data_IF_866909819763
#
_entry.id   IF_866909819763
#
_cell.length_a   1.000
_cell.length_b   1.000
_cell.length_c   1.000
_cell.angle_alpha   90.00
_cell.angle_beta   90.00
_cell.angle_gamma   90.00
#
_symmetry.space_group_name_H-M   'P 1'
#
loop_
_entity.id
_entity.type
_entity.pdbx_description
1 polymer ?
#
# COMPACT_ATOMS: atom_id res chain seq x y z
N UNK A 1 6.16 -2.46 9.97
CA UNK A 1 5.20 -3.93 9.84
C UNK A 1 6.14 -4.41 8.87
N UNK A 2 6.22 -3.61 7.55
CA UNK A 2 6.82 -4.33 6.13
C UNK A 2 8.48 -5.24 6.21
N UNK A 3 9.52 -4.67 6.83
CA UNK A 3 10.41 -5.52 7.68
C UNK A 3 10.09 -6.65 8.14
N UNK A 4 9.22 -6.91 9.05
CA UNK A 4 8.97 -8.41 9.45
C UNK A 4 8.36 -9.52 8.58
N UNK A 5 7.10 -8.48 7.55
CA UNK A 5 6.49 -9.34 6.88
C UNK A 5 7.06 -9.44 5.40
N UNK A 6 7.99 -8.82 5.18
CA UNK A 6 8.77 -9.06 4.10
C UNK A 6 9.46 -10.28 3.48
N UNK A 7 9.91 -11.35 4.41
CA UNK A 7 10.21 -12.81 4.56
C UNK A 7 9.11 -13.48 4.25
N UNK A 8 8.05 -13.23 4.75
CA UNK A 8 6.81 -14.13 4.46
C UNK A 8 6.06 -13.72 3.59
N UNK A 9 6.00 -12.26 2.97
CA UNK A 9 5.78 -12.18 1.48
C UNK A 9 6.62 -12.37 0.38
N UNK A 10 7.83 -12.49 0.53
CA UNK A 10 9.02 -13.16 -0.41
C UNK A 10 8.55 -14.37 -0.59
N UNK A 11 8.24 -15.43 -0.14
CA UNK A 11 7.93 -16.80 0.50
C UNK A 11 6.61 -17.10 -0.23
N UNK A 12 5.41 -16.05 0.08
CA UNK A 12 4.16 -16.51 -0.70
C UNK A 12 3.97 -16.17 -2.38
N UNK A 13 4.81 -14.91 -2.59
CA UNK A 13 5.19 -14.92 -3.96
C UNK A 13 5.87 -15.61 -5.18
N UNK A 14 6.50 -16.57 -3.81
CA UNK A 14 7.25 -17.88 -4.84
C UNK A 14 6.49 -18.77 -4.91
N UNK A 15 5.56 -19.37 -3.96
CA UNK A 15 4.65 -20.17 -3.76
C UNK A 15 3.59 -20.49 -4.88
N UNK A 16 2.58 -18.90 -4.54
CA UNK A 16 1.70 -19.28 -5.48
C UNK A 16 1.16 -18.49 -6.73
N UNK A 17 0.49 -18.07 -7.30
CA UNK A 17 0.46 -17.41 -8.91
C UNK A 17 0.31 -16.27 -8.43
N UNK A 18 1.28 -15.27 -8.63
CA UNK A 18 0.78 -13.94 -8.37
C UNK A 18 0.03 -12.83 -8.85
N UNK A 19 -0.48 -13.78 -10.09
CA UNK A 19 -1.84 -13.21 -10.34
C UNK A 19 -3.05 -13.30 -9.04
N UNK A 20 -3.19 -14.56 -8.51
CA UNK A 20 -4.38 -14.76 -7.46
C UNK A 20 -3.86 -14.06 -6.15
N UNK A 21 -2.43 -13.81 -5.93
CA UNK A 21 -1.82 -13.01 -5.19
C UNK A 21 -2.55 -11.58 -4.97
N UNK A 22 -2.48 -11.05 -6.42
CA UNK A 22 -2.67 -9.53 -6.71
C UNK A 22 -4.27 -9.44 -6.74
N UNK A 23 -4.87 -10.41 -6.97
CA UNK A 23 -6.62 -10.60 -6.99
C UNK A 23 -7.00 -10.30 -5.30
N UNK A 24 -6.08 -11.33 -4.52
CA UNK A 24 -6.01 -11.52 -3.04
C UNK A 24 -6.10 -10.35 -2.51
N UNK A 25 -4.92 -8.99 -2.88
CA UNK A 25 -4.79 -8.18 -1.91
C UNK A 25 -5.96 -7.16 -2.12
N UNK A 26 -6.35 -7.16 -3.61
CA UNK A 26 -7.91 -6.18 -3.87
C UNK A 26 -8.83 -6.39 -3.23
N UNK A 27 -9.26 -7.82 -3.29
CA UNK A 27 -10.35 -8.27 -2.37
C UNK A 27 -9.91 -7.98 -0.98
N UNK A 28 -9.02 -8.04 -0.52
CA UNK A 28 -8.88 -7.82 0.86
C UNK A 28 -8.98 -5.93 1.06
N UNK A 29 -8.40 -5.33 0.21
CA UNK A 29 -8.43 -3.32 0.51
C UNK A 29 -10.11 -3.69 -0.05
N UNK A 30 -10.92 -4.31 -0.57
CA UNK A 30 -12.20 -4.16 -0.82
C UNK A 30 -12.93 -4.70 0.39
N UNK A 31 -13.22 -5.90 0.83
CA UNK A 31 -13.65 -5.92 2.32
C UNK A 31 -13.21 -5.18 3.41
N UNK A 32 -11.98 -4.68 3.69
CA UNK A 32 -11.64 -3.35 4.35
C UNK A 32 -12.80 -2.18 4.17
N UNK A 33 -12.70 -1.57 3.31
CA UNK A 33 -13.47 -0.48 2.70
C UNK A 33 -15.04 -0.89 2.92
N UNK A 34 -15.70 -1.76 2.35
CA UNK A 34 -17.08 -2.30 2.96
C UNK A 34 -17.35 -2.56 4.23
N UNK A 35 -16.35 -2.99 4.96
CA UNK A 35 -16.74 -2.87 6.76
C UNK A 35 -17.01 -1.31 7.06
N UNK A 36 -15.90 -0.55 6.42
CA UNK A 36 -15.74 0.48 6.80
C UNK A 36 -17.55 1.05 6.45
N UNK A 37 -18.16 0.71 5.60
CA UNK A 37 -19.73 1.47 5.16
C UNK A 37 -20.31 0.67 5.87
N UNK A 38 -20.30 -0.50 5.99
CA UNK A 38 -21.20 -1.43 6.56
C UNK A 38 -21.45 -0.63 8.31
N UNK A 39 -20.38 -0.94 8.68
CA UNK A 39 -20.51 -0.04 9.84
C UNK A 39 -21.26 1.14 10.12
N UNK A 40 -20.56 1.78 8.99
CA UNK A 40 -21.43 3.39 9.65
C UNK A 40 -22.60 3.25 8.97
N UNK A 41 -23.25 2.52 8.14
CA UNK A 41 -24.84 2.26 8.24
C UNK A 41 -25.56 1.99 9.08
N UNK A 42 -24.64 0.94 9.88
CA UNK A 42 -25.39 0.09 10.87
C UNK A 42 -25.65 1.18 12.27
N UNK A 43 -24.19 1.81 11.86
CA UNK A 43 -24.73 2.72 13.66
C UNK A 43 -25.63 3.82 12.91
N UNK A 44 -26.13 4.49 12.03
CA UNK A 44 -26.60 5.31 11.62
C UNK A 44 -28.42 4.93 11.57
N UNK A 45 -28.39 3.69 11.60
CA UNK A 45 -29.82 3.15 11.49
C UNK A 45 -30.12 2.38 12.91
N UNK A 46 -29.09 2.63 14.33
CA UNK A 46 -29.45 1.97 15.43
C UNK A 46 -29.73 2.61 16.37
N UNK A 47 -30.58 3.76 16.65
CA UNK A 47 -31.11 4.69 17.18
C UNK A 47 -30.25 5.36 18.44
N UNK A 48 -29.52 6.62 18.10
CA UNK A 48 -29.45 7.65 18.90
C UNK A 48 -28.87 9.14 18.00
N UNK A 49 -29.98 10.04 18.13
CA UNK A 49 -29.33 11.17 17.45
C UNK A 49 -28.55 11.50 18.26
N UNK A 50 -27.83 12.50 17.78
CA UNK A 50 -26.90 13.89 18.20
C UNK A 50 -25.25 13.16 18.69
N UNK A 51 -24.60 12.65 18.02
CA UNK A 51 -22.96 12.45 17.91
C UNK A 51 -23.21 12.16 16.24
N UNK A 52 -22.31 12.76 15.81
CA UNK A 52 -21.97 12.33 14.24
C UNK A 52 -20.72 11.72 13.74
N UNK A 53 -19.95 11.20 15.00
CA UNK A 53 -18.88 10.90 14.82
C UNK A 53 -17.97 9.92 16.24
N UNK A 54 -18.93 8.69 15.98
CA UNK A 54 -18.34 7.34 16.60
C UNK A 54 -18.11 6.40 16.21
N UNK A 55 -17.21 7.23 15.09
CA UNK A 55 -16.66 5.47 14.04
C UNK A 55 -16.05 5.11 15.57
N UNK A 56 -16.13 3.79 15.58
CA UNK A 56 -15.13 2.98 16.45
C UNK A 56 -13.63 3.38 15.67
N UNK A 57 -12.64 4.05 16.45
CA UNK A 57 -11.11 4.42 16.16
C UNK A 57 -10.12 2.85 15.70
N UNK A 58 -10.99 1.44 16.35
CA UNK A 58 -10.70 0.54 16.40
C UNK A 58 -10.77 -0.42 15.25
N UNK A 59 -11.79 -0.19 14.70
CA UNK A 59 -12.51 -0.37 13.21
C UNK A 59 -11.38 0.06 11.83
N UNK A 60 -11.26 1.21 12.14
CA UNK A 60 -10.76 2.16 11.04
C UNK A 60 -9.26 1.74 11.46
N UNK A 61 -8.58 1.54 12.52
CA UNK A 61 -7.74 1.43 12.75
C UNK A 61 -7.00 -0.44 12.15
N UNK A 62 -8.04 -1.13 12.46
CA UNK A 62 -7.56 -2.59 11.77
C UNK A 62 -7.91 -2.02 10.35
N UNK A 63 -8.48 -1.95 9.93
CA UNK A 63 -9.07 -1.73 8.41
C UNK A 63 -7.52 -0.69 7.50
N UNK A 64 -7.23 -0.48 8.30
CA UNK A 64 -5.88 0.62 7.88
C UNK A 64 -4.62 -0.57 7.93
N UNK A 65 -4.52 -1.30 8.94
CA UNK A 65 -3.75 -2.26 8.94
C UNK A 65 -3.42 -3.19 8.73
N UNK A 66 -5.20 -3.80 7.59
CA UNK A 66 -5.53 -4.99 6.58
C UNK A 66 -4.54 -4.23 5.36
N UNK A 67 -4.98 -2.80 5.22
CA UNK A 67 -4.93 -1.85 3.83
C UNK A 67 -3.20 -2.10 3.93
N UNK A 68 -2.30 -1.09 4.75
CA UNK A 68 -1.30 -1.53 4.63
C UNK A 68 -0.50 -2.63 4.87
N UNK A 69 -1.24 -3.86 4.74
CA UNK A 69 -0.53 -5.23 4.73
C UNK A 69 -0.56 -5.96 3.13
N UNK A 70 -1.93 -5.72 2.74
CA UNK A 70 -2.24 -5.77 1.57
C UNK A 70 -1.54 -4.84 0.14
N UNK A 71 -1.40 -3.50 0.46
CA UNK A 71 -0.70 -2.79 0.04
C UNK A 71 0.75 -3.24 -0.57
N UNK A 72 1.58 -3.68 0.93
CA UNK A 72 2.58 -4.19 1.29
C UNK A 72 3.15 -5.51 0.07
N UNK A 73 2.06 -5.70 0.27
CA UNK A 73 1.86 -7.72 -0.54
C UNK A 73 1.76 -7.05 -1.91
N UNK A 74 1.15 -6.07 -2.52
CA UNK A 74 0.20 -5.75 -3.77
C UNK A 74 1.74 -5.40 -4.67
N UNK A 75 2.75 -4.47 -4.15
CA UNK A 75 3.78 -3.79 -4.26
C UNK A 75 4.79 -4.51 -4.81
N UNK A 76 5.41 -5.70 -4.12
CA UNK A 76 6.14 -7.17 -3.73
C UNK A 76 5.82 -8.03 -5.10
N UNK A 77 4.69 -8.00 -5.12
CA UNK A 77 3.89 -9.45 -6.00
C UNK A 77 4.08 -8.51 -7.72
N UNK A 78 3.31 -6.89 -8.05
CA UNK A 78 3.56 -6.75 -8.99
C UNK A 78 4.80 -6.04 -9.47
N UNK A 79 5.51 -5.66 -9.30
CA UNK A 79 7.48 -5.94 -9.53
C UNK A 79 7.72 -7.03 -10.00
N UNK A 80 7.19 -8.20 -9.09
CA UNK A 80 7.96 -10.23 -9.71
C UNK A 80 7.05 -10.04 -10.96
N UNK A 81 5.35 -9.55 -11.08
CA UNK A 81 4.64 -10.13 -11.84
C UNK A 81 4.61 -9.39 -13.60
N UNK A 82 5.46 -7.93 -13.22
CA UNK A 82 5.48 -7.42 -14.19
C UNK A 82 6.75 -7.60 -14.92
N UNK A 83 7.99 -8.58 -14.32
CA UNK A 83 9.13 -9.34 -14.72
C UNK A 83 8.41 -10.60 -15.51
N UNK A 84 7.46 -11.63 -15.33
CA UNK A 84 7.05 -12.25 -15.32
C UNK A 84 5.80 -12.43 -16.79
N UNK A 85 5.66 -11.24 -17.01
CA UNK A 85 4.79 -10.73 -17.92
C UNK A 85 5.18 -9.90 -20.01
N UNK A 86 6.90 -9.17 -18.93
CA UNK A 86 7.19 -8.44 -20.32
C UNK A 86 8.87 -9.27 -20.40
N UNK A 87 9.10 -8.95 -21.84
CA UNK A 87 10.76 -9.12 -21.70
C UNK A 87 11.90 -8.34 -20.99
N UNK A 88 12.69 -8.66 -20.97
CA UNK A 88 13.93 -7.71 -20.06
C UNK A 88 13.82 -6.41 -20.97
N UNK A 89 14.29 -6.06 -22.43
CA UNK A 89 14.20 -4.79 -23.07
C UNK A 89 13.57 -4.15 -22.66
N UNK A 90 11.95 -4.75 -22.10
CA UNK A 90 10.86 -3.57 -21.52
C UNK A 90 10.66 -3.38 -20.41
N UNK A 91 11.45 -3.96 -19.44
CA UNK A 91 11.16 -3.85 -18.15
C UNK A 91 11.94 -2.19 -17.56
N UNK A 92 12.75 -1.54 -18.40
CA UNK A 92 12.80 -0.31 -18.02
C UNK A 92 11.98 0.84 -18.07
N UNK A 93 11.34 0.88 -19.35
CA UNK A 93 10.47 1.56 -19.77
C UNK A 93 8.93 1.12 -19.08
N UNK A 94 8.46 -0.23 -18.74
CA UNK A 94 7.19 -0.26 -17.91
C UNK A 94 7.66 0.22 -16.73
N UNK A 95 8.80 -0.04 -15.66
CA UNK A 95 8.92 -0.22 -14.18
C UNK A 95 8.80 1.50 -14.11
N UNK A 96 9.13 2.03 -15.38
CA UNK A 96 9.56 3.89 -15.43
C UNK A 96 7.93 4.51 -15.46
N UNK A 97 7.39 3.60 -16.14
CA UNK A 97 5.62 4.44 -16.05
C UNK A 97 5.20 3.92 -15.11
N UNK A 98 5.10 3.09 -14.36
CA UNK A 98 4.38 2.38 -13.05
C UNK A 98 5.03 3.45 -12.40
N UNK A 99 6.46 3.82 -12.16
CA UNK A 99 6.83 4.99 -10.97
C UNK A 99 6.39 6.24 -11.48
N UNK A 100 6.32 6.71 -12.84
CA UNK A 100 5.78 8.06 -13.02
C UNK A 100 4.02 8.58 -12.53
N UNK A 101 3.17 6.85 -12.79
CA UNK A 101 2.08 6.83 -12.16
C UNK A 101 1.83 7.16 -10.56
N UNK A 102 2.46 6.28 -9.94
CA UNK A 102 2.67 6.56 -8.65
C UNK A 102 3.05 8.10 -7.90
N UNK A 103 4.40 8.18 -8.55
CA UNK A 103 4.50 9.39 -8.29
C UNK A 103 2.96 10.53 -8.16
N UNK A 104 2.49 10.67 -9.45
CA UNK A 104 1.94 11.35 -9.72
C UNK A 104 0.36 10.99 -8.68
N UNK A 105 0.19 9.79 -8.83
CA UNK A 105 -1.00 9.78 -7.75
C UNK A 105 -0.85 10.04 -6.21
N UNK A 106 0.68 9.43 -5.57
CA UNK A 106 0.66 9.99 -4.11
C UNK A 106 0.76 11.48 -4.09
N UNK A 107 1.55 12.38 -5.26
CA UNK A 107 1.14 14.17 -5.26
C UNK A 107 -0.26 14.50 -5.15
N UNK A 108 -0.88 13.70 -5.97
CA UNK A 108 -1.99 14.51 -6.51
C UNK A 108 -3.19 13.52 -5.13
N UNK A 109 -2.79 12.44 -4.77
CA UNK A 109 -4.04 12.01 -3.72
C UNK A 109 -3.34 12.99 -2.25
N UNK A 110 -2.30 14.08 -2.16
CA UNK A 110 -2.11 14.41 -1.00
C UNK A 110 -2.91 15.74 -0.86
N UNK A 111 -2.61 16.49 -2.38
CA UNK A 111 -3.37 17.90 -2.24
C UNK A 111 -4.93 17.50 -2.48
N UNK A 112 -5.49 16.89 -3.50
CA UNK A 112 -7.04 16.35 -3.83
C UNK A 112 -7.01 15.90 -2.42
N UNK A 113 -6.73 15.03 -1.80
CA UNK A 113 -7.28 14.25 -0.58
C UNK A 113 -7.61 14.99 0.78
N UNK A 114 -7.23 16.09 0.90
CA UNK A 114 -7.25 17.24 1.87
C UNK A 114 -8.72 17.99 1.30
N UNK A 115 -8.49 18.78 0.12
CA UNK A 115 -10.03 19.41 -0.12
C UNK A 115 -11.28 18.30 -0.81
N UNK A 116 -10.65 17.22 -0.94
CA UNK A 116 -11.97 15.96 -0.70
C UNK A 116 -12.46 15.83 0.43
N UNK A 117 -11.53 15.73 1.69
CA UNK A 117 -12.19 15.95 3.10
C UNK A 117 -12.80 16.49 3.66
N UNK A 118 -12.93 17.61 2.84
CA UNK A 118 -13.99 19.05 3.78
C UNK A 118 -15.25 18.98 2.74
N UNK A 119 -15.20 18.17 1.55
CA UNK A 119 -16.22 17.95 0.73
C UNK A 119 -17.06 16.66 0.73
N UNK A 120 -16.72 15.70 1.41
CA UNK A 120 -16.96 14.00 1.16
C UNK A 120 -16.85 13.53 2.62
N UNK A 121 -17.87 12.98 3.08
CA UNK A 121 -17.69 11.68 4.53
C UNK A 121 -16.82 10.41 3.94
N UNK A 122 -16.31 10.09 5.44
CA UNK A 122 -15.48 8.82 5.13
C UNK A 122 -16.09 8.15 4.91
N UNK A 123 -17.37 7.71 4.33
CA UNK A 123 -18.44 6.53 4.11
C UNK A 123 -18.17 6.72 2.41
N UNK A 124 -18.13 8.15 2.05
CA UNK A 124 -18.40 8.01 0.51
C UNK A 124 -16.48 7.68 -0.01
N UNK A 125 -15.73 8.11 0.88
CA UNK A 125 -14.13 7.28 0.54
C UNK A 125 -13.96 6.11 0.57
N UNK A 126 -14.52 5.41 1.47
CA UNK A 126 -14.77 3.98 1.82
C UNK A 126 -15.61 3.21 0.24
N UNK A 127 -16.64 3.99 0.10
CA UNK A 127 -17.16 3.53 -0.98
C UNK A 127 -16.34 3.64 -2.51
N UNK A 128 -15.99 4.77 -2.63
CA UNK A 128 -14.55 4.63 -3.78
C UNK A 128 -13.47 3.77 -3.85
N UNK A 129 -12.69 3.87 -2.65
CA UNK A 129 -12.23 2.67 -2.45
C UNK A 129 -12.87 1.31 -2.82
N UNK A 130 -13.61 0.84 -2.20
CA UNK A 130 -13.96 -0.43 -2.37
C UNK A 130 -14.84 -0.93 -4.21
N UNK A 131 -14.98 0.80 -4.80
CA UNK A 131 -15.31 0.39 -6.17
C UNK A 131 -13.58 0.05 -7.00
N UNK A 132 -13.11 0.94 -6.70
CA UNK A 132 -11.41 0.78 -7.37
C UNK A 132 -10.76 -0.41 -7.30
N UNK A 133 -10.79 -0.59 -5.96
CA UNK A 133 -10.38 -2.16 -5.70
C UNK A 133 -10.92 -3.25 -6.29
N UNK A 134 -12.19 -3.09 -6.58
CA UNK A 134 -13.43 -3.93 -7.08
C UNK A 134 -13.27 -4.34 -8.53
N UNK A 135 -12.86 -2.87 -9.32
CA UNK A 135 -12.55 -2.51 -10.45
C UNK A 135 -10.70 -3.30 -10.83
N UNK A 136 -9.96 -2.91 -9.95
CA UNK A 136 -8.66 -3.38 -9.87
C UNK A 136 -8.45 -4.82 -9.99
N UNK A 137 -9.56 -5.78 -9.07
CA UNK A 137 -9.31 -7.09 -9.19
C UNK A 137 -9.90 -7.46 -10.49
N UNK A 138 -11.10 -7.08 -10.97
CA UNK A 138 -11.48 -7.31 -12.58
C UNK A 138 -10.31 -7.44 -13.18
N UNK A 139 -9.93 -6.09 -13.63
CA UNK A 139 -8.40 -6.44 -14.37
C UNK A 139 -7.66 -7.24 -14.08
N UNK A 140 -7.04 -7.62 -12.85
CA UNK A 140 -6.28 -8.68 -12.49
C UNK A 140 -6.59 -10.45 -12.95
N UNK A 141 -8.17 -10.36 -13.30
CA UNK A 141 -8.50 -11.78 -13.29
C UNK A 141 -8.33 -11.85 -14.63
N UNK A 142 -8.97 -10.46 -15.16
CA UNK A 142 -8.96 -10.77 -16.95
C UNK A 142 -7.76 -10.71 -17.63
N UNK A 143 -6.74 -10.22 -17.22
CA UNK A 143 -5.15 -10.61 -17.74
C UNK A 143 -4.69 -12.17 -17.96
N UNK A 144 -5.08 -12.38 -19.42
CA UNK A 144 -4.42 -13.58 -19.38
C UNK A 144 -3.34 -14.20 -19.43
N UNK A 145 -2.96 -14.88 -19.02
CA UNK A 145 -1.75 -15.43 -17.96
C UNK A 145 -1.28 -16.71 -18.35
N UNK A 146 -0.74 -17.19 -18.82
CA UNK A 146 -0.04 -18.57 -18.85
C UNK A 146 1.25 -18.66 -17.48
N UNK A 147 0.64 -18.96 -16.32
CA UNK A 147 1.39 -18.57 -15.22
C UNK A 147 2.14 -20.14 -15.58
N UNK A 148 3.66 -19.59 -15.41
CA UNK A 148 4.98 -20.46 -15.38
C UNK A 148 5.17 -21.16 -14.15
N UNK A 149 4.09 -22.35 -13.81
CA UNK A 149 4.29 -23.15 -12.57
C UNK A 149 5.75 -23.34 -12.46
N UNK A 150 6.27 -22.78 -12.04
CA UNK A 150 7.86 -22.52 -11.19
C UNK A 150 7.63 -23.70 -10.73
N UNK A 151 7.90 -25.35 -10.71
CA UNK A 151 8.44 -26.22 -10.42
C UNK A 151 9.67 -26.19 -9.25
N UNK A 152 9.67 -25.08 -8.37
CA UNK A 152 10.71 -25.13 -7.98
C UNK A 152 10.35 -25.81 -6.78
N UNK A 153 11.31 -26.81 -5.88
CA UNK A 153 11.37 -27.63 -4.64
C UNK A 153 10.99 -26.84 -3.69
N UNK A 154 9.99 -27.10 -3.05
CA UNK A 154 9.25 -27.19 -1.40
C UNK A 154 11.00 -27.18 -0.29
N UNK A 155 11.43 -25.96 -0.50
CA UNK A 155 12.28 -25.51 0.54
C UNK A 155 11.77 -25.02 1.59
N UNK A 156 12.18 -25.85 2.85
CA UNK A 156 11.56 -24.97 4.19
C UNK A 156 11.82 -24.03 4.17
N UNK A 157 10.83 -23.18 4.88
CA UNK A 157 11.05 -21.90 5.05
C UNK A 157 12.16 -21.13 5.67
N UNK A 158 12.38 -22.22 7.24
CA UNK A 158 13.59 -22.29 7.88
C UNK A 158 14.72 -22.23 7.39
N UNK A 159 15.00 -23.08 5.82
CA UNK A 159 16.38 -23.25 5.30
C UNK A 159 16.45 -21.98 4.19
N UNK A 160 15.73 -21.47 3.77
CA UNK A 160 15.55 -20.04 3.00
C UNK A 160 16.41 -19.10 3.88
N UNK A 161 15.41 -18.90 5.10
CA UNK A 161 16.17 -18.08 5.72
C UNK A 161 17.37 -18.06 6.55
N UNK A 162 17.81 -18.64 6.75
CA UNK A 162 19.07 -19.50 6.90
C UNK A 162 20.01 -19.00 5.93
N UNK A 163 19.67 -19.36 4.61
CA UNK A 163 20.60 -18.75 3.41
C UNK A 163 20.76 -17.34 3.34
N UNK A 164 19.71 -16.66 3.18
CA UNK A 164 19.78 -15.08 3.01
C UNK A 164 20.65 -15.09 4.77
N UNK A 165 20.26 -15.13 6.16
CA UNK A 165 21.26 -14.86 7.26
C UNK A 165 22.48 -15.21 6.63
N UNK A 166 23.16 -15.75 5.89
CA UNK A 166 24.27 -16.31 5.47
C UNK A 166 24.75 -15.37 4.08
N UNK A 167 23.98 -14.82 3.52
CA UNK A 167 24.63 -13.86 2.42
C UNK A 167 25.11 -12.71 3.12
N UNK A 168 23.94 -12.06 4.02
CA UNK A 168 24.33 -10.91 4.98
C UNK A 168 25.57 -11.09 5.71
N UNK A 169 25.81 -12.17 6.21
CA UNK A 169 27.03 -12.49 7.23
C UNK A 169 28.50 -11.95 5.97
N UNK A 170 28.36 -12.40 4.77
CA UNK A 170 29.66 -12.70 3.63
C UNK A 170 29.70 -11.25 3.41
N UNK A 171 29.02 -10.15 3.44
CA UNK A 171 29.15 -8.66 3.22
C UNK A 171 28.71 -7.58 4.00
N UNK A 172 29.00 -7.90 5.55
CA UNK A 172 28.54 -6.98 6.38
C UNK A 172 28.45 -5.41 6.05
N UNK A 173 29.77 -4.85 5.14
CA UNK A 173 29.85 -3.41 4.90
C UNK A 173 28.97 -2.79 4.06
N UNK A 174 28.57 -3.91 2.92
CA UNK A 174 27.95 -3.38 1.78
C UNK A 174 26.88 -3.81 2.19
N UNK A 175 26.29 -4.28 2.73
CA UNK A 175 24.66 -4.60 3.50
C UNK A 175 24.45 -2.99 4.63
N UNK A 176 25.66 -2.67 5.81
CA UNK A 176 25.40 -1.49 6.37
C UNK A 176 25.77 -0.02 5.64
N UNK A 177 26.49 0.12 4.28
CA UNK A 177 25.87 0.85 3.36
C UNK A 177 24.68 1.28 2.67
N UNK A 178 23.71 0.29 2.20
CA UNK A 178 22.66 0.00 1.89
C UNK A 178 22.05 0.46 3.04
N UNK A 179 21.73 -0.05 4.39
CA UNK A 179 21.34 0.39 5.04
C UNK A 179 21.57 1.86 5.77
N UNK A 180 22.20 2.32 6.04
CA UNK A 180 22.50 3.62 6.16
C UNK A 180 21.51 4.55 4.52
N UNK A 181 21.73 4.45 3.61
CA UNK A 181 21.37 4.89 1.93
C UNK A 181 20.12 4.98 2.06
N UNK A 182 19.22 3.87 2.74
CA UNK A 182 17.66 3.61 3.51
C UNK A 182 17.15 4.43 3.77
N UNK A 183 18.26 4.70 4.54
CA UNK A 183 17.82 6.06 6.24
C UNK A 183 16.72 6.96 5.87
N UNK A 184 17.02 7.69 4.67
CA UNK A 184 16.26 9.04 4.34
C UNK A 184 14.57 8.39 4.37
N UNK A 185 14.58 7.03 4.17
CA UNK A 185 13.33 6.78 3.49
C UNK A 185 12.14 6.59 4.67
N UNK A 186 12.86 6.19 5.96
CA UNK A 186 12.12 6.47 7.41
C UNK A 186 11.69 7.53 7.54
N UNK A 187 12.67 8.61 7.34
CA UNK A 187 12.78 9.89 7.93
C UNK A 187 11.92 10.85 7.04
N UNK A 188 11.52 10.58 6.05
CA UNK A 188 10.86 11.15 4.52
C UNK A 188 9.06 10.73 5.30
N UNK A 189 9.22 9.28 5.12
CA UNK A 189 7.52 8.49 5.88
C UNK A 189 7.10 9.33 7.01
N UNK A 190 8.00 9.50 7.88
CA UNK A 190 7.36 9.73 9.10
C UNK A 190 7.72 11.44 8.99
N UNK A 191 7.68 12.35 8.70
CA UNK A 191 7.91 13.79 8.55
C UNK A 191 6.14 13.64 7.55
N UNK A 192 6.11 13.08 6.77
CA UNK A 192 4.48 13.04 5.98
C UNK A 192 3.61 12.99 6.37
N UNK A 193 3.85 12.28 8.07
CA UNK A 193 2.71 12.14 8.81
C UNK A 193 3.06 13.33 10.14
N UNK A 194 3.78 13.67 10.63
CA UNK A 194 3.98 14.66 11.37
C UNK A 194 3.54 15.88 10.99
N UNK A 195 3.71 16.34 10.06
CA UNK A 195 3.70 17.69 9.32
C UNK A 195 1.64 18.01 9.70
N UNK A 196 1.19 17.33 9.18
CA UNK A 196 -0.46 17.57 9.24
C UNK A 196 -0.54 17.85 10.68
N UNK A 197 -0.07 16.63 11.44
CA UNK A 197 -0.57 16.66 13.13
C UNK A 197 -0.13 17.89 14.12
N UNK A 198 1.06 18.43 13.09
CA UNK A 198 1.68 19.69 13.84
C UNK A 198 1.15 20.79 13.37
N UNK A 199 0.20 21.23 12.34
CA UNK A 199 -0.70 22.04 11.16
C UNK A 199 -1.66 22.23 11.64
N UNK A 200 -2.44 20.87 12.26
CA UNK A 200 -3.64 21.06 12.80
C UNK A 200 -3.65 21.32 14.38
N UNK A 201 -2.02 21.34 15.30
CA UNK A 201 -2.04 21.73 16.80
C UNK A 201 -1.93 23.08 16.58
N UNK A 202 -1.32 23.32 15.71
CA UNK A 202 -1.28 24.96 15.57
C UNK A 202 -2.61 26.08 15.14
N UNK A 203 -3.64 25.36 14.85
CA UNK A 203 -4.49 25.97 13.87
C UNK A 203 -4.40 26.06 12.52
N UNK A 204 -3.81 25.61 12.06
CA UNK A 204 -3.57 26.46 10.60
C UNK A 204 -4.15 25.49 9.49
N UNK A 205 -4.69 26.22 8.40
CA UNK A 205 -5.78 25.55 7.46
C UNK A 205 -5.64 24.35 6.39
N UNK A 206 -6.07 23.47 6.64
CA UNK A 206 -5.55 22.29 5.70
C UNK A 206 -4.54 23.32 4.44
N UNK A 207 -5.09 23.95 3.57
CA UNK A 207 -4.32 24.88 2.26
C UNK A 207 -2.83 24.72 2.78
N UNK A 208 -2.64 25.10 3.82
CA UNK A 208 -1.31 24.82 4.21
C UNK A 208 -0.58 23.34 3.89
N UNK A 209 -0.78 22.88 4.53
CA UNK A 209 -0.32 21.35 4.50
C UNK A 209 -0.59 21.21 2.43
N UNK A 210 -1.40 21.51 2.11
CA UNK A 210 -1.95 21.07 0.74
C UNK A 210 -1.04 21.69 -0.39
N UNK A 211 -0.41 22.91 0.24
CA UNK A 211 0.68 23.63 -0.84
C UNK A 211 1.81 23.05 -0.19
N UNK A 212 1.91 23.15 1.08
CA UNK A 212 3.26 22.38 1.60
C UNK A 212 3.48 21.07 0.62
N UNK A 213 2.55 20.11 0.40
CA UNK A 213 2.40 18.38 -0.30
C UNK A 213 2.93 19.11 -1.83
N UNK A 214 1.93 20.01 -2.40
CA UNK A 214 2.32 20.59 -3.68
C UNK A 214 4.27 20.74 -3.90
N UNK A 215 4.46 21.39 -3.02
CA UNK A 215 5.65 21.81 -3.27
C UNK A 215 6.66 20.85 -3.29
N UNK A 216 6.67 19.87 -1.86
CA UNK A 216 7.42 18.20 -1.80
C UNK A 216 7.51 17.64 -2.49
N UNK A 217 6.11 17.60 -3.56
CA UNK A 217 5.93 16.81 -4.97
C UNK A 217 6.33 17.31 -6.57
N UNK A 218 6.82 18.29 -6.02
CA UNK A 218 7.38 19.14 -7.31
C UNK A 218 9.25 19.33 -7.25
N UNK A 219 9.46 19.24 -5.79
CA UNK A 219 10.95 19.02 -5.01
C UNK A 219 11.55 17.60 -5.62
N UNK A 220 10.51 16.73 -5.41
CA UNK A 220 10.81 15.36 -5.83
C UNK A 220 10.89 14.53 -7.03
#
# INVERSE_FOLDING_TARGET
MSFVLTPFIATAIDRYPRKRILALTQLIQLLAASSVVIGSTVISSSYLGNDHNTFSVWILAFCLVAFWIASDLAWATNGAFTQELYEPTEYGRISSQQEIVMQITTLSAGGMGVWLLELWSMEKFALLTALLSFLAMMCFVAIQHRSVSSKQKRTLYHQQLRESVSIFRQSPRFFAFIALSCASYPMMTYLAKLVPIYLSENQQSGEWFAWWQINYGVGA
#
